data_IF_507984356019
#
_entry.id   IF_507984356019
#
_cell.length_a   1.000
_cell.length_b   1.000
_cell.length_c   1.000
_cell.angle_alpha   90.00
_cell.angle_beta   90.00
_cell.angle_gamma   90.00
#
_symmetry.space_group_name_H-M   'P 1'
#
loop_
_entity.id
_entity.type
_entity.pdbx_description
1 polymer ?
#
# COMPACT_ATOMS: atom_id res chain seq x y z
N UNK A 1 -25.73 -22.11 -8.41
CA UNK A 1 -24.06 -22.99 -8.84
C UNK A 1 -24.38 -22.11 -10.50
N UNK A 2 -25.29 -22.09 -11.13
CA UNK A 2 -25.25 -21.60 -12.88
C UNK A 2 -24.44 -20.55 -12.65
N UNK A 3 -24.97 -19.42 -11.76
CA UNK A 3 -24.20 -18.16 -11.97
C UNK A 3 -23.15 -17.13 -11.23
N UNK A 4 -22.58 -18.81 -10.72
CA UNK A 4 -20.97 -18.43 -9.89
C UNK A 4 -20.22 -19.15 -11.16
N UNK A 5 -20.78 -20.10 -11.89
CA UNK A 5 -19.82 -20.29 -13.19
C UNK A 5 -19.61 -20.00 -14.13
N UNK A 6 -20.52 -18.73 -14.13
CA UNK A 6 -19.99 -18.01 -15.41
C UNK A 6 -19.75 -16.94 -14.81
N UNK A 7 -19.69 -16.43 -13.80
CA UNK A 7 -18.74 -15.46 -12.71
C UNK A 7 -17.15 -15.13 -13.06
N UNK A 8 -17.02 -16.47 -12.80
CA UNK A 8 -15.57 -16.91 -13.21
C UNK A 8 -15.06 -17.11 -14.70
N UNK A 9 -16.32 -17.67 -15.41
CA UNK A 9 -15.62 -17.40 -17.11
C UNK A 9 -15.37 -16.03 -17.74
N UNK A 10 -16.33 -15.19 -17.43
CA UNK A 10 -16.37 -13.67 -17.81
C UNK A 10 -15.12 -12.97 -17.17
N UNK A 11 -14.54 -13.33 -15.44
CA UNK A 11 -13.70 -12.43 -14.81
C UNK A 11 -12.08 -13.24 -15.83
N UNK A 12 -12.05 -14.89 -16.27
CA UNK A 12 -10.68 -15.12 -16.61
C UNK A 12 -10.75 -14.62 -18.06
N UNK A 13 -11.74 -14.30 -19.06
CA UNK A 13 -11.52 -13.96 -20.26
C UNK A 13 -11.09 -12.43 -20.49
N UNK A 14 -11.31 -11.62 -19.46
CA UNK A 14 -11.23 -10.05 -19.38
C UNK A 14 -9.71 -10.09 -18.55
N UNK A 15 -9.58 -10.79 -17.06
CA UNK A 15 -8.27 -10.47 -16.84
C UNK A 15 -6.94 -10.46 -17.61
N UNK A 16 -7.18 -11.08 -18.48
CA UNK A 16 -5.49 -11.37 -19.61
C UNK A 16 -5.92 -9.87 -20.01
N UNK A 17 -6.82 -9.34 -20.76
CA UNK A 17 -6.41 -8.33 -21.45
C UNK A 17 -6.00 -7.11 -20.85
N UNK A 18 -6.94 -7.43 -19.78
CA UNK A 18 -6.77 -6.02 -18.70
C UNK A 18 -5.61 -5.71 -18.07
N UNK A 19 -5.11 -7.33 -17.71
CA UNK A 19 -3.42 -7.05 -17.04
C UNK A 19 -2.60 -6.80 -18.17
N UNK A 20 -3.00 -7.45 -19.27
CA UNK A 20 -1.65 -6.82 -20.43
C UNK A 20 -2.15 -4.92 -20.77
N UNK A 21 -3.11 -4.65 -21.18
CA UNK A 21 -3.17 -3.09 -21.14
C UNK A 21 -2.68 -2.63 -19.51
N UNK A 22 -2.80 -2.67 -18.43
CA UNK A 22 -2.39 -2.02 -17.24
C UNK A 22 -0.83 -2.25 -17.27
N UNK A 23 -0.35 -3.46 -17.59
CA UNK A 23 0.81 -3.96 -17.24
C UNK A 23 1.84 -3.15 -18.62
N UNK A 24 1.81 -3.39 -19.56
CA UNK A 24 2.30 -2.31 -20.40
C UNK A 24 2.13 -1.18 -20.74
N UNK A 25 1.02 -0.49 -20.33
CA UNK A 25 0.65 0.79 -20.27
C UNK A 25 1.32 1.20 -19.73
N UNK A 26 1.38 0.98 -18.43
CA UNK A 26 2.16 1.31 -16.70
C UNK A 26 3.85 1.35 -17.18
N UNK A 27 4.00 0.17 -18.02
CA UNK A 27 5.60 -0.38 -17.94
C UNK A 27 6.26 1.31 -18.84
N UNK A 28 5.06 1.28 -20.09
CA UNK A 28 5.74 1.79 -20.82
C UNK A 28 5.86 3.59 -20.28
N UNK A 29 4.80 3.95 -19.82
CA UNK A 29 5.23 4.99 -19.28
C UNK A 29 6.55 5.43 -18.11
N UNK A 30 6.64 4.51 -17.11
CA UNK A 30 7.25 4.30 -16.07
C UNK A 30 9.00 4.33 -16.51
N UNK A 31 9.20 3.37 -18.04
CA UNK A 31 10.45 3.36 -18.50
C UNK A 31 10.84 4.78 -19.71
N UNK A 32 9.51 5.37 -19.80
CA UNK A 32 9.35 6.47 -21.08
C UNK A 32 9.97 7.88 -20.54
N UNK A 33 9.89 7.32 -18.90
CA UNK A 33 9.38 9.23 -18.47
C UNK A 33 10.58 8.84 -17.54
N UNK A 34 11.15 7.83 -16.74
CA UNK A 34 11.86 7.76 -15.75
C UNK A 34 13.25 7.69 -15.92
N UNK A 35 14.12 8.22 -17.22
CA UNK A 35 14.92 8.93 -17.24
C UNK A 35 15.19 10.62 -16.78
N UNK A 36 13.97 10.97 -18.01
CA UNK A 36 13.24 12.59 -17.39
C UNK A 36 12.86 12.74 -16.28
N UNK A 37 12.25 12.17 -15.18
CA UNK A 37 11.85 12.49 -13.94
C UNK A 37 13.42 12.09 -13.56
N UNK A 38 14.08 11.35 -13.59
CA UNK A 38 15.16 11.51 -12.96
C UNK A 38 16.91 12.75 -12.88
N UNK A 39 16.05 13.36 -14.15
CA UNK A 39 16.97 14.57 -14.26
C UNK A 39 16.81 15.40 -13.66
N UNK A 40 15.14 15.56 -13.66
CA UNK A 40 14.54 16.69 -13.53
C UNK A 40 14.05 17.06 -12.19
N UNK A 41 14.23 15.53 -11.29
CA UNK A 41 14.16 15.84 -10.07
C UNK A 41 15.78 16.43 -9.48
N UNK A 42 17.26 15.95 -10.06
CA UNK A 42 18.37 16.21 -9.57
C UNK A 42 18.09 18.03 -9.96
N UNK A 43 17.76 18.08 -11.20
CA UNK A 43 17.54 20.10 -11.51
C UNK A 43 17.17 20.52 -10.49
N UNK A 44 16.02 20.10 -9.81
CA UNK A 44 15.22 21.06 -9.23
C UNK A 44 15.98 21.18 -7.58
N UNK A 45 16.41 19.58 -6.93
CA UNK A 45 17.17 19.59 -5.97
C UNK A 45 18.23 20.52 -6.32
N UNK A 46 19.28 20.82 -7.15
CA UNK A 46 20.32 21.60 -6.84
C UNK A 46 19.95 23.09 -7.05
N UNK A 47 18.88 23.26 -7.94
CA UNK A 47 18.53 24.91 -8.48
C UNK A 47 17.77 25.29 -6.98
N UNK A 48 17.22 24.24 -6.31
CA UNK A 48 16.21 25.05 -5.30
C UNK A 48 17.42 25.83 -4.38
N UNK A 49 16.27 26.98 -3.52
CA UNK A 49 16.99 28.09 -2.75
C UNK A 49 17.04 27.41 -1.33
N UNK A 50 15.75 26.88 -1.35
CA UNK A 50 15.89 26.66 0.07
C UNK A 50 16.71 25.74 1.12
N UNK A 51 17.24 24.60 0.31
CA UNK A 51 18.11 23.86 1.08
C UNK A 51 19.56 24.52 1.36
N UNK A 52 20.67 23.91 2.19
CA UNK A 52 22.08 24.26 2.26
C UNK A 52 22.33 23.13 1.64
N UNK A 53 23.69 23.71 0.81
CA UNK A 53 24.42 22.59 0.43
C UNK A 53 24.84 21.09 1.18
N UNK A 54 25.03 20.90 2.52
CA UNK A 54 25.10 19.65 2.97
C UNK A 54 23.77 18.90 2.76
N UNK A 55 22.44 19.32 2.65
CA UNK A 55 21.55 19.25 2.74
C UNK A 55 20.89 18.78 1.57
N UNK A 56 21.37 19.44 0.26
CA UNK A 56 21.74 19.05 -1.37
C UNK A 56 21.91 17.56 -1.27
N UNK A 57 23.59 17.44 -0.99
CA UNK A 57 23.76 16.38 -1.08
C UNK A 57 22.92 15.11 -0.82
N UNK A 58 22.52 15.56 0.78
CA UNK A 58 21.98 14.24 1.49
C UNK A 58 20.67 13.90 0.58
N UNK A 59 19.71 15.00 0.30
CA UNK A 59 18.51 14.55 -0.58
C UNK A 59 18.80 14.20 -1.92
N UNK A 60 20.09 14.61 -2.65
CA UNK A 60 20.45 13.83 -3.93
C UNK A 60 20.61 12.43 -3.40
N UNK A 61 21.29 12.00 -2.54
CA UNK A 61 21.82 10.92 -2.84
C UNK A 61 19.83 9.61 -2.22
N UNK A 62 19.34 10.22 -1.04
CA UNK A 62 18.41 9.54 -0.95
C UNK A 62 17.52 9.58 -1.92
N UNK A 63 17.44 10.76 -2.99
CA UNK A 63 16.64 10.98 -3.87
C UNK A 63 16.85 9.97 -5.42
N UNK A 64 18.07 9.64 -5.46
CA UNK A 64 18.58 8.87 -5.92
C UNK A 64 18.02 7.05 -5.68
N UNK A 65 18.15 6.77 -4.80
CA UNK A 65 17.76 5.23 -4.25
C UNK A 65 16.28 5.29 -4.58
N UNK A 66 15.55 6.38 -4.14
CA UNK A 66 14.40 6.41 -4.14
C UNK A 66 13.69 6.41 -5.72
N UNK A 67 14.10 7.37 -6.68
CA UNK A 67 14.42 7.36 -8.05
C UNK A 67 14.74 5.94 -9.13
N UNK A 68 15.83 5.16 -7.89
CA UNK A 68 15.92 3.52 -8.62
C UNK A 68 15.03 2.87 -8.30
N UNK A 69 14.86 2.94 -7.22
CA UNK A 69 13.39 1.48 -6.75
C UNK A 69 12.27 2.00 -7.47
N UNK A 70 11.59 3.14 -7.20
CA UNK A 70 10.10 3.05 -8.16
C UNK A 70 10.00 2.64 -9.38
N UNK A 71 11.29 2.37 -10.17
CA UNK A 71 10.50 2.02 -11.35
C UNK A 71 9.89 0.42 -11.07
N UNK A 72 10.77 -0.01 -10.03
CA UNK A 72 10.74 -1.87 -9.98
C UNK A 72 9.12 -1.82 -9.48
N UNK A 73 9.01 -0.88 -7.81
CA UNK A 73 7.64 -1.46 -6.92
C UNK A 73 6.48 -0.69 -8.05
N UNK A 74 6.71 0.42 -9.01
CA UNK A 74 5.32 0.88 -9.63
C UNK A 74 5.00 -0.52 -10.98
N UNK A 75 6.04 -1.45 -11.03
CA UNK A 75 6.05 -2.35 -12.20
C UNK A 75 4.84 -3.31 -11.25
N UNK A 76 5.73 -4.28 -10.24
CA UNK A 76 5.04 -4.79 -9.36
C UNK A 76 3.81 -5.03 -9.02
N UNK A 77 3.18 -3.22 -8.54
CA UNK A 77 1.98 -3.12 -8.50
C UNK A 77 0.86 -2.78 -9.84
N UNK A 78 1.69 -2.50 -10.75
CA UNK A 78 0.72 -2.21 -11.78
C UNK A 78 0.48 -4.15 -12.49
N UNK A 79 1.61 -4.91 -11.93
CA UNK A 79 0.86 -6.12 -12.28
C UNK A 79 -0.06 -6.48 -11.52
N UNK A 80 0.00 -6.60 -10.10
CA UNK A 80 -0.96 -6.66 -8.71
C UNK A 80 -2.28 -6.12 -9.21
N UNK A 81 -2.23 -4.79 -9.44
CA UNK A 81 -3.29 -4.06 -9.56
C UNK A 81 -3.62 -4.47 -10.32
N UNK A 82 -3.53 -4.79 -11.66
CA UNK A 82 -3.92 -5.06 -13.27
C UNK A 82 -4.58 -6.58 -12.81
N UNK A 83 -3.67 -7.47 -11.96
CA UNK A 83 -4.41 -8.70 -11.86
C UNK A 83 -5.81 -8.26 -10.98
N UNK A 84 -5.92 -8.15 -10.09
CA UNK A 84 -6.78 -7.51 -9.06
C UNK A 84 -8.14 -6.56 -9.76
N UNK A 85 -7.76 -5.68 -10.52
CA UNK A 85 -8.71 -4.76 -10.50
C UNK A 85 -9.31 -5.64 -12.15
N UNK A 86 -8.90 -6.47 -13.30
CA UNK A 86 -8.96 -7.33 -14.14
C UNK A 86 -9.97 -8.66 -13.87
N UNK A 87 -9.81 -8.99 -12.29
CA UNK A 87 -10.76 -9.90 -12.01
C UNK A 87 -11.75 -9.20 -11.09
N UNK A 88 -11.83 -8.32 -10.30
CA UNK A 88 -12.79 -7.88 -9.33
C UNK A 88 -13.69 -6.86 -10.28
N UNK A 89 -12.96 -6.36 -11.21
CA UNK A 89 -14.27 -5.28 -11.87
C UNK A 89 -15.31 -6.09 -12.72
N UNK A 90 -15.40 -6.78 -13.26
CA UNK A 90 -16.16 -8.02 -13.87
C UNK A 90 -16.67 -8.95 -13.38
N UNK A 91 -15.99 -9.01 -11.91
CA UNK A 91 -17.46 -9.99 -10.76
C UNK A 91 -18.12 -9.10 -10.18
N UNK A 92 -18.37 -7.70 -9.82
CA UNK A 92 -18.63 -6.60 -9.64
C UNK A 92 -19.90 -6.06 -10.28
N UNK A 93 -19.46 -5.77 -11.72
CA UNK A 93 -20.45 -5.72 -12.48
C UNK A 93 -21.76 -6.84 -12.66
N UNK A 94 -20.83 -7.78 -12.49
CA UNK A 94 -21.97 -9.12 -12.73
C UNK A 94 -23.23 -8.86 -11.48
N UNK A 95 -22.70 -8.53 -10.55
CA UNK A 95 -23.12 -8.68 -8.94
C UNK A 95 -24.41 -7.08 -9.07
N UNK A 96 -23.83 -6.49 -10.16
CA UNK A 96 -24.86 -5.20 -9.88
C UNK A 96 -25.79 -5.75 -11.33
N UNK A 97 -25.68 -6.50 -12.52
CA UNK A 97 -26.53 -6.44 -13.42
C UNK A 97 -27.70 -7.88 -12.77
N UNK A 98 -27.27 -8.66 -11.38
CA UNK A 98 -28.41 -9.70 -11.22
C UNK A 98 -29.35 -8.57 -10.41
N UNK A 99 -28.94 -7.57 -9.70
CA UNK A 99 -29.55 -6.64 -8.76
C UNK A 99 -30.50 -5.89 -9.63
N UNK A 100 -30.51 -5.61 -11.39
CA UNK A 100 -31.42 -4.74 -12.22
C UNK A 100 -32.26 -5.81 -13.00
N UNK A 101 -33.64 -6.03 -12.47
CA UNK A 101 -34.49 -6.73 -13.19
C UNK A 101 -34.99 -6.68 -14.52
N UNK A 102 -34.08 -6.39 -15.57
CA UNK A 102 -34.04 -6.30 -16.94
C UNK A 102 -33.86 -8.01 -17.51
N UNK A 103 -34.84 -7.35 -18.91
CA UNK A 103 -35.61 -8.83 -19.52
C UNK A 103 -34.18 -9.80 -20.17
N UNK A 104 -33.07 -8.69 -20.46
CA UNK A 104 -31.60 -9.68 -20.79
C UNK A 104 -30.52 -9.35 -19.98
N UNK A 105 -30.60 -9.53 -18.57
CA UNK A 105 -29.99 -8.98 -17.52
C UNK A 105 -28.27 -9.74 -18.24
N UNK A 106 -28.27 -11.34 -18.69
CA UNK A 106 -27.14 -12.04 -18.91
C UNK A 106 -26.10 -11.03 -19.97
N UNK A 107 -26.71 -10.94 -20.95
CA UNK A 107 -26.11 -10.31 -22.34
C UNK A 107 -25.40 -8.74 -21.90
N UNK A 108 -26.58 -8.03 -21.30
CA UNK A 108 -25.85 -6.73 -20.62
C UNK A 108 -24.34 -6.50 -19.68
N UNK A 109 -25.06 -7.47 -18.89
CA UNK A 109 -23.88 -7.86 -17.43
C UNK A 109 -22.76 -8.43 -18.06
N UNK A 110 -22.52 -9.18 -19.47
CA UNK A 110 -21.10 -9.65 -20.29
C UNK A 110 -20.63 -8.58 -20.69
N UNK A 111 -21.42 -8.17 -21.33
CA UNK A 111 -20.95 -7.49 -22.51
C UNK A 111 -20.42 -6.18 -22.14
N UNK A 112 -21.34 -5.25 -21.51
CA UNK A 112 -21.44 -3.88 -20.99
C UNK A 112 -20.02 -3.82 -20.07
N UNK A 113 -20.08 -4.91 -19.00
CA UNK A 113 -19.35 -5.33 -17.70
C UNK A 113 -18.07 -5.43 -18.24
N UNK A 114 -18.50 -6.52 -19.28
CA UNK A 114 -16.51 -6.35 -19.82
C UNK A 114 -16.22 -5.13 -20.65
N UNK A 115 -16.94 -4.90 -21.32
CA UNK A 115 -16.52 -3.29 -22.24
C UNK A 115 -16.33 -2.18 -21.30
N UNK A 116 -17.10 -2.02 -20.16
CA UNK A 116 -16.63 -0.87 -19.41
C UNK A 116 -15.21 -1.33 -18.18
N UNK A 117 -15.45 -2.12 -18.00
CA UNK A 117 -13.67 -2.66 -17.24
C UNK A 117 -12.83 -2.44 -18.62
N UNK A 118 -12.77 -3.00 -19.87
CA UNK A 118 -11.57 -2.35 -20.37
C UNK A 118 -10.78 -0.99 -21.04
N UNK A 119 -12.44 -0.57 -20.80
CA UNK A 119 -12.35 1.18 -20.87
C UNK A 119 -11.95 1.58 -19.81
N UNK A 120 -12.15 1.10 -18.58
CA UNK A 120 -11.58 1.77 -17.19
C UNK A 120 -10.60 1.49 -16.64
N UNK A 121 -10.00 -0.08 -17.44
CA UNK A 121 -8.44 -0.05 -17.36
C UNK A 121 -7.65 0.85 -18.41
N UNK A 122 -8.27 1.64 -19.49
CA UNK A 122 -7.38 2.64 -20.29
C UNK A 122 -7.83 3.97 -19.56
N UNK A 123 -8.23 4.13 -19.02
CA UNK A 123 -8.82 5.51 -18.04
C UNK A 123 -7.81 5.25 -16.73
N UNK A 124 -7.60 4.01 -16.51
CA UNK A 124 -6.22 4.17 -15.00
C UNK A 124 -5.15 4.55 -15.34
N UNK A 125 -4.54 3.91 -17.05
CA UNK A 125 -3.20 4.00 -17.69
C UNK A 125 -3.34 5.60 -17.88
N UNK A 126 -4.46 6.32 -18.39
CA UNK A 126 -4.17 7.76 -18.50
C UNK A 126 -4.03 8.71 -17.50
N UNK A 127 -4.74 8.21 -15.94
CA UNK A 127 -4.66 8.50 -14.99
C UNK A 127 -3.03 8.91 -13.91
N UNK A 128 -2.76 7.16 -14.68
CA UNK A 128 -1.17 7.29 -14.39
C UNK A 128 -0.56 7.95 -14.91
N UNK A 129 -0.66 8.07 -16.56
CA UNK A 129 0.02 9.11 -17.07
C UNK A 129 -0.45 10.71 -16.53
N UNK A 130 -1.39 11.13 -16.43
CA UNK A 130 -1.32 12.25 -16.36
C UNK A 130 -0.82 12.71 -14.65
N UNK A 131 -0.72 11.42 -14.02
CA UNK A 131 -0.05 12.75 -12.50
C UNK A 131 1.37 12.14 -12.59
N UNK A 132 2.05 11.12 -13.96
CA UNK A 132 3.63 11.43 -14.47
C UNK A 132 3.86 12.69 -15.11
N UNK A 133 3.25 13.10 -15.85
CA UNK A 133 3.19 13.78 -16.86
C UNK A 133 3.13 15.58 -15.46
N UNK A 134 2.10 15.94 -15.01
CA UNK A 134 1.87 16.69 -14.41
C UNK A 134 1.44 16.89 -13.05
N UNK A 135 1.30 16.08 -12.55
CA UNK A 135 1.43 16.16 -10.59
C UNK A 135 2.63 16.02 -10.62
N UNK A 136 3.72 15.03 -11.12
CA UNK A 136 5.23 15.09 -10.59
C UNK A 136 5.75 16.43 -10.79
N UNK A 137 5.86 16.95 -12.04
CA UNK A 137 6.32 17.98 -12.29
C UNK A 137 5.96 19.42 -11.67
N UNK A 138 4.59 19.46 -11.36
CA UNK A 138 4.21 20.64 -10.51
C UNK A 138 4.63 20.53 -8.90
N UNK A 139 5.16 19.17 -8.37
CA UNK A 139 5.75 19.06 -7.05
C UNK A 139 6.64 19.38 -7.17
N UNK A 140 7.52 19.00 -8.04
CA UNK A 140 9.00 19.53 -8.74
C UNK A 140 9.54 20.82 -8.33
N UNK A 141 8.38 21.41 -9.34
CA UNK A 141 8.29 22.78 -9.70
C UNK A 141 8.06 23.92 -8.26
N UNK A 142 7.36 23.06 -7.32
CA UNK A 142 7.25 23.72 -6.02
C UNK A 142 7.84 23.82 -5.32
N UNK A 143 8.76 22.82 -5.21
CA UNK A 143 9.84 22.59 -4.54
C UNK A 143 11.15 23.33 -5.00
N UNK A 144 11.47 24.06 -6.36
CA UNK A 144 12.11 24.30 -6.79
C UNK A 144 12.34 26.30 -6.77
N UNK A 145 10.86 26.54 -6.86
CA UNK A 145 10.29 28.01 -6.88
C UNK A 145 10.11 28.17 -5.16
N UNK A 146 9.58 27.61 -4.61
CA UNK A 146 9.01 28.09 -3.10
C UNK A 146 10.45 28.39 -2.59
N UNK A 147 10.87 29.70 -1.72
CA UNK A 147 11.53 30.40 -1.10
C UNK A 147 12.05 29.84 0.22
N UNK A 148 12.47 29.56 1.30
CA UNK A 148 12.51 29.87 2.62
C UNK A 148 11.61 30.61 3.09
N UNK A 149 10.63 29.88 4.16
CA UNK A 149 9.64 31.30 4.74
C UNK A 149 9.99 31.92 5.29
N UNK A 150 11.11 31.74 5.94
CA UNK A 150 11.89 32.57 6.92
C UNK A 150 13.21 33.38 6.69
N UNK A 151 13.74 33.53 5.36
CA UNK A 151 14.98 33.90 4.42
C UNK A 151 16.04 33.12 4.92
N UNK A 152 16.01 32.20 5.82
CA UNK A 152 17.04 31.00 6.19
C UNK A 152 17.12 30.02 5.13
N UNK A 153 18.12 29.47 4.88
CA UNK A 153 17.92 28.02 4.54
C UNK A 153 18.16 26.76 5.24
N UNK A 154 17.20 25.33 4.94
CA UNK A 154 17.51 25.03 6.13
C UNK A 154 18.88 23.49 5.80
N UNK A 155 19.19 23.59 6.94
CA UNK A 155 20.50 23.12 6.90
C UNK A 155 20.63 21.82 8.07
N UNK A 156 21.15 20.45 7.58
CA UNK A 156 21.42 19.81 8.78
C UNK A 156 22.95 19.43 9.40
N UNK A 157 22.42 19.18 10.73
CA UNK A 157 23.58 18.86 11.70
C UNK A 157 24.84 18.00 11.20
N UNK A 158 25.38 18.00 10.64
CA UNK A 158 25.86 17.09 9.87
C UNK A 158 26.65 16.10 10.94
N UNK A 159 27.11 16.46 12.27
CA UNK A 159 27.33 16.06 13.14
C UNK A 159 26.59 14.83 13.88
N UNK A 160 25.26 14.89 13.76
CA UNK A 160 24.33 13.86 14.11
C UNK A 160 24.20 12.82 13.46
N UNK A 161 24.64 12.89 11.93
CA UNK A 161 24.37 12.07 10.76
C UNK A 161 25.34 10.49 11.22
N UNK A 162 26.09 10.55 11.90
CA UNK A 162 26.45 8.75 12.58
C UNK A 162 25.89 8.48 13.01
N UNK A 163 25.37 9.17 14.29
CA UNK A 163 24.68 8.92 15.30
C UNK A 163 23.04 7.95 14.68
N UNK A 164 22.71 9.35 14.09
CA UNK A 164 21.38 8.67 13.91
C UNK A 164 21.28 7.25 12.68
N UNK A 165 22.33 7.27 12.03
CA UNK A 165 22.83 6.19 11.17
C UNK A 165 22.73 4.99 12.02
N UNK A 166 23.55 4.71 13.25
CA UNK A 166 23.56 3.64 14.15
C UNK A 166 22.20 3.42 14.70
N UNK A 167 21.51 4.63 14.99
CA UNK A 167 19.80 4.21 15.76
C UNK A 167 19.19 3.90 14.59
N UNK A 168 19.34 3.42 13.42
CA UNK A 168 18.52 3.24 11.96
C UNK A 168 18.89 1.81 12.22
N UNK A 169 20.15 1.72 11.65
CA UNK A 169 20.58 -0.11 11.64
C UNK A 169 20.15 -0.50 13.20
N UNK A 170 20.14 0.10 14.00
CA UNK A 170 19.85 -0.60 15.71
C UNK A 170 18.55 -1.00 15.60
N UNK A 171 17.85 0.09 15.23
CA UNK A 171 15.76 -0.05 15.00
C UNK A 171 15.66 -1.05 13.96
N UNK A 172 16.12 -1.53 12.86
CA UNK A 172 15.82 -1.86 11.92
C UNK A 172 16.13 -3.57 12.27
N UNK A 173 17.64 -3.81 12.76
CA UNK A 173 17.86 -4.99 13.21
C UNK A 173 17.03 -5.69 14.26
N UNK A 174 16.66 -4.55 15.08
CA UNK A 174 15.11 -5.06 16.52
C UNK A 174 13.98 -5.16 15.85
N UNK A 175 13.48 -4.23 15.47
CA UNK A 175 12.07 -4.02 14.84
C UNK A 175 11.45 -5.30 13.65
N UNK A 176 12.06 -5.68 12.90
CA UNK A 176 12.16 -6.72 12.02
C UNK A 176 11.88 -7.83 12.58
N UNK A 177 12.60 -8.35 13.41
CA UNK A 177 12.65 -9.68 13.62
C UNK A 177 11.61 -9.52 14.91
N UNK A 178 11.62 -8.91 15.87
CA UNK A 178 10.64 -8.42 16.63
C UNK A 178 8.89 -8.33 16.03
N UNK A 179 8.92 -7.68 15.57
CA UNK A 179 7.39 -7.41 14.93
C UNK A 179 7.18 -8.49 13.82
N UNK A 180 7.51 -9.54 13.32
CA UNK A 180 8.02 -10.54 12.73
C UNK A 180 7.33 -11.90 13.46
N UNK A 181 8.00 -11.71 14.76
CA UNK A 181 7.55 -12.80 15.61
C UNK A 181 6.12 -12.58 16.63
N UNK A 182 6.26 -11.44 16.67
CA UNK A 182 4.94 -10.86 17.19
C UNK A 182 3.80 -11.40 16.07
N UNK A 183 3.89 -10.61 14.79
CA UNK A 183 2.83 -11.24 13.55
C UNK A 183 2.80 -12.54 13.85
N UNK A 184 4.23 -13.35 13.43
CA UNK A 184 3.58 -15.03 13.28
C UNK A 184 3.02 -15.73 14.44
N UNK A 185 3.00 -14.96 15.81
CA UNK A 185 2.96 -15.99 17.06
C UNK A 185 0.93 -15.52 16.68
N UNK A 186 0.64 -14.39 16.53
CA UNK A 186 -0.82 -13.68 16.35
C UNK A 186 -1.72 -13.92 15.30
N UNK A 187 -0.85 -14.50 14.19
CA UNK A 187 -1.00 -14.77 12.60
C UNK A 187 -2.20 -15.90 12.53
N UNK A 188 -1.89 -17.37 13.32
CA UNK A 188 -3.51 -17.96 13.60
C UNK A 188 -4.27 -17.81 14.03
N UNK A 189 -4.06 -16.79 15.18
CA UNK A 189 -5.47 -16.54 15.81
C UNK A 189 -6.61 -15.42 15.36
N UNK A 190 -5.75 -14.63 14.38
CA UNK A 190 -6.52 -13.31 13.54
C UNK A 190 -7.02 -14.39 12.70
N UNK A 191 -6.29 -15.17 12.23
CA UNK A 191 -7.14 -16.38 10.77
C UNK A 191 -8.39 -16.89 11.36
N UNK A 192 -8.08 -17.98 13.14
CA UNK A 192 -9.17 -18.51 13.37
C UNK A 192 -10.64 -17.37 14.11
N UNK A 193 -10.17 -16.16 14.62
CA UNK A 193 -11.02 -15.74 15.02
C UNK A 193 -12.01 -14.39 13.77
N UNK A 194 -11.26 -14.24 12.95
CA UNK A 194 -12.01 -13.93 12.17
C UNK A 194 -12.41 -14.59 10.92
N UNK A 195 -12.23 -15.66 10.76
CA UNK A 195 -13.28 -16.66 10.16
C UNK A 195 -14.66 -16.58 10.55
N UNK A 196 -14.17 -17.22 12.17
CA UNK A 196 -15.42 -17.88 13.12
C UNK A 196 -16.01 -16.54 13.19
N UNK A 197 -15.82 -15.33 12.88
CA UNK A 197 -16.44 -14.76 13.15
C UNK A 197 -17.25 -14.05 12.06
N UNK A 198 -16.76 -14.14 10.34
CA UNK A 198 -17.67 -14.04 9.62
C UNK A 198 -18.33 -15.61 9.41
N UNK A 199 -18.46 -16.62 9.79
CA UNK A 199 -19.37 -17.39 9.40
C UNK A 199 -20.54 -17.27 10.98
N UNK A 200 -20.27 -16.32 11.73
CA UNK A 200 -21.19 -16.29 12.75
C UNK A 200 -22.01 -15.44 11.98
N UNK A 201 -21.41 -14.29 11.96
CA UNK A 201 -22.38 -13.17 11.46
C UNK A 201 -23.42 -14.03 10.06
N UNK A 202 -22.61 -15.01 9.18
CA UNK A 202 -23.33 -15.47 8.24
C UNK A 202 -24.38 -16.13 8.68
N UNK A 203 -24.55 -17.15 9.11
CA UNK A 203 -25.09 -18.11 10.22
C UNK A 203 -26.37 -17.25 11.13
N UNK A 204 -26.47 -16.21 11.86
CA UNK A 204 -26.85 -15.20 12.47
C UNK A 204 -27.69 -13.98 11.78
N UNK A 205 -27.38 -14.28 10.55
CA UNK A 205 -28.09 -13.06 9.46
C UNK A 205 -28.01 -11.69 10.27
N UNK A 206 -26.60 -11.14 10.54
CA UNK A 206 -26.36 -10.36 11.87
C UNK A 206 -25.69 -9.29 10.60
N UNK A 207 -25.38 -7.82 10.48
CA UNK A 207 -24.11 -6.79 10.02
C UNK A 207 -24.38 -7.08 8.42
N UNK A 208 -23.51 -6.78 7.68
CA UNK A 208 -24.01 -6.59 6.31
C UNK A 208 -24.65 -7.97 5.50
N UNK A 209 -24.94 -8.64 6.19
CA UNK A 209 -25.79 -10.10 5.75
C UNK A 209 -27.03 -10.53 5.78
N UNK A 210 -28.03 -9.16 6.51
CA UNK A 210 -29.08 -9.01 6.48
C UNK A 210 -29.99 -8.78 5.29
N UNK A 211 -29.32 -8.28 4.56
CA UNK A 211 -29.85 -7.67 3.42
C UNK A 211 -29.24 -9.69 2.09
N UNK A 212 -30.43 -9.72 1.62
CA UNK A 212 -30.23 -11.09 0.70
C UNK A 212 -29.14 -11.00 -0.99
N UNK A 213 -28.87 -9.92 -0.61
CA UNK A 213 -28.25 -8.74 -1.90
C UNK A 213 -26.57 -9.32 -1.20
N UNK A 214 -26.44 -9.07 -0.40
CA UNK A 214 -24.75 -8.74 0.00
C UNK A 214 -24.24 -10.47 0.66
N UNK A 215 -25.19 -11.23 0.69
CA UNK A 215 -25.02 -13.09 0.64
C UNK A 215 -23.29 -13.37 0.00
N UNK A 216 -23.10 -13.11 -1.51
CA UNK A 216 -22.33 -13.45 -2.32
C UNK A 216 -21.11 -12.79 -1.80
N UNK A 217 -21.17 -11.47 -1.40
CA UNK A 217 -20.21 -10.52 -1.23
C UNK A 217 -19.62 -10.86 0.30
N UNK A 218 -20.14 -11.57 1.16
CA UNK A 218 -20.42 -12.44 2.45
C UNK A 218 -19.60 -13.60 2.17
N UNK A 219 -19.77 -14.41 1.21
CA UNK A 219 -19.31 -15.51 1.02
C UNK A 219 -17.94 -15.42 0.40
N UNK A 220 -17.38 -14.24 -0.53
CA UNK A 220 -16.37 -14.00 -1.02
C UNK A 220 -15.16 -13.88 -0.02
N UNK A 221 -15.82 -12.49 1.49
CA UNK A 221 -15.47 -12.21 2.57
C UNK A 221 -14.93 -13.43 3.25
N UNK A 222 -15.56 -14.50 3.10
CA UNK A 222 -14.96 -15.77 4.02
C UNK A 222 -13.83 -16.49 3.18
N UNK A 223 -14.02 -16.63 1.75
CA UNK A 223 -12.85 -17.06 1.13
C UNK A 223 -11.74 -16.35 1.01
N UNK A 224 -12.08 -14.89 0.78
CA UNK A 224 -10.57 -14.01 1.24
C UNK A 224 -9.88 -13.85 2.04
N UNK A 225 -10.74 -14.09 3.13
CA UNK A 225 -9.86 -13.50 4.52
C UNK A 225 -8.73 -14.37 4.84
N UNK A 226 -8.19 -15.81 4.39
CA UNK A 226 -7.03 -16.27 4.61
C UNK A 226 -5.99 -15.04 4.06
N UNK A 227 -6.23 -14.96 2.91
CA UNK A 227 -5.26 -14.18 1.65
C UNK A 227 -5.17 -12.75 2.34
N UNK A 228 -6.31 -12.01 2.84
CA UNK A 228 -6.13 -11.01 3.82
C UNK A 228 -5.13 -10.89 4.70
N UNK A 229 -4.80 -11.77 5.70
CA UNK A 229 -4.53 -12.45 6.86
C UNK A 229 -2.92 -12.32 6.53
N UNK A 230 -2.36 -13.01 5.51
CA UNK A 230 -1.36 -13.39 4.76
C UNK A 230 -1.05 -11.85 4.30
N UNK A 231 -1.41 -11.31 3.64
CA UNK A 231 -1.40 -9.80 3.44
C UNK A 231 -0.94 -8.62 4.65
N UNK A 232 -1.87 -8.83 5.63
CA UNK A 232 -1.89 -8.19 6.79
C UNK A 232 0.01 -8.38 7.47
N UNK A 233 0.12 -10.14 7.61
CA UNK A 233 1.17 -10.45 7.81
C UNK A 233 2.79 -9.74 7.31
N UNK A 234 2.37 -9.83 5.94
CA UNK A 234 3.36 -9.49 4.91
C UNK A 234 4.02 -7.80 5.12
N UNK A 235 2.33 -7.56 4.89
CA UNK A 235 2.27 -5.55 5.55
C UNK A 235 3.14 -5.24 6.79
N UNK A 236 2.79 -6.08 8.01
CA UNK A 236 3.58 -6.13 9.59
C UNK A 236 5.15 -6.02 9.15
N UNK A 237 5.60 -6.62 8.19
CA UNK A 237 7.15 -6.98 8.45
C UNK A 237 7.75 -5.54 6.92
N UNK A 238 6.61 -5.01 6.20
CA UNK A 238 6.97 -4.36 5.58
C UNK A 238 6.86 -2.83 6.35
N UNK A 239 6.14 -2.76 7.21
CA UNK A 239 5.79 -1.99 8.00
C UNK A 239 6.74 -1.47 9.16
N UNK A 240 7.69 -2.42 9.24
CA UNK A 240 8.35 -2.38 10.62
C UNK A 240 9.78 -1.79 10.23
N UNK A 241 10.23 -1.64 9.03
CA UNK A 241 10.99 -0.91 8.30
C UNK A 241 11.29 0.12 8.67
N UNK A 242 10.13 1.75 8.31
CA UNK A 242 9.82 2.83 8.08
C UNK A 242 9.93 2.89 10.04
N UNK A 243 9.24 2.14 10.42
CA UNK A 243 9.27 2.37 12.11
C UNK A 243 10.60 2.17 12.62
N UNK A 244 10.87 1.44 12.21
CA UNK A 244 12.71 1.17 12.73
C UNK A 244 13.40 2.44 12.50
N UNK A 245 13.14 2.72 11.56
CA UNK A 245 14.15 3.50 10.63
C UNK A 245 14.34 5.28 11.23
N UNK A 246 12.62 5.38 11.50
CA UNK A 246 12.03 6.40 12.27
C UNK A 246 13.24 6.94 13.73
N UNK A 247 13.55 5.90 14.34
CA UNK A 247 14.47 5.85 15.61
C UNK A 247 15.71 6.86 15.05
N UNK A 248 16.02 6.65 13.89
CA UNK A 248 17.38 8.01 13.48
C UNK A 248 16.71 9.48 13.43
N UNK A 249 15.51 9.63 13.23
CA UNK A 249 15.07 10.89 13.14
C UNK A 249 14.80 10.97 14.22
N UNK A 250 14.43 10.47 15.38
CA UNK A 250 14.35 10.74 16.87
C UNK A 250 15.71 11.09 17.44
N UNK A 251 16.68 10.37 16.74
CA UNK A 251 18.31 10.75 17.60
C UNK A 251 18.69 11.82 17.23
N UNK A 252 18.36 12.52 15.41
CA UNK A 252 18.77 13.65 14.70
C UNK A 252 17.73 14.83 15.40
N UNK A 253 16.51 14.76 15.93
CA UNK A 253 15.68 16.07 16.40
C UNK A 253 16.12 16.29 17.88
N UNK A 254 16.29 14.92 19.07
CA UNK A 254 16.67 14.78 20.23
C UNK A 254 18.07 14.99 20.95
N UNK A 255 18.85 15.41 19.63
CA UNK A 255 20.23 15.33 19.80
C UNK A 255 20.99 14.39 20.63
N UNK A 256 20.07 13.15 20.64
CA UNK A 256 20.47 12.27 21.73
C UNK A 256 20.29 10.64 21.31
N UNK A 257 21.16 10.01 21.45
CA UNK A 257 21.12 8.60 20.73
C UNK A 257 20.29 7.87 22.22
N UNK A 258 20.00 8.29 23.66
CA UNK A 258 19.15 6.95 24.27
C UNK A 258 17.70 7.54 24.02
N UNK A 259 17.16 8.89 23.23
CA UNK A 259 16.15 8.71 23.07
C UNK A 259 15.72 7.70 22.07
N UNK A 260 16.66 7.77 20.97
CA UNK A 260 16.34 6.58 19.84
C UNK A 260 16.25 5.12 20.20
N UNK A 261 17.03 4.79 21.44
CA UNK A 261 16.64 3.52 21.78
C UNK A 261 15.72 3.39 22.74
N UNK A 262 14.88 4.83 23.23
CA UNK A 262 13.46 4.71 23.64
C UNK A 262 12.80 4.66 23.01
N UNK A 263 12.95 4.96 21.44
CA UNK A 263 11.86 4.65 20.58
C UNK A 263 12.05 3.67 20.37
N UNK A 264 12.98 2.72 19.74
CA UNK A 264 12.62 1.58 19.35
C UNK A 264 11.68 0.80 20.22
N UNK A 265 12.22 0.78 21.55
CA UNK A 265 11.78 0.28 22.61
C UNK A 265 9.59 0.40 22.90
N UNK A 266 9.74 2.00 22.75
CA UNK A 266 8.55 2.21 22.37
C UNK A 266 7.66 2.11 21.01
N UNK A 267 8.29 1.97 20.12
CA UNK A 267 7.48 1.76 18.73
C UNK A 267 7.09 0.25 18.33
N UNK A 268 7.76 -0.76 19.28
CA UNK A 268 7.63 -2.11 19.61
C UNK A 268 6.30 -2.61 20.52
N UNK A 269 6.07 -1.52 21.78
CA UNK A 269 4.82 -1.72 23.11
C UNK A 269 3.73 -0.77 21.97
N UNK A 270 3.95 -0.15 20.76
CA UNK A 270 3.20 0.41 19.92
C UNK A 270 1.99 -0.41 19.09
N UNK A 271 3.28 -1.41 18.65
CA UNK A 271 2.85 -2.36 17.78
C UNK A 271 1.96 -3.46 18.52
N UNK A 272 2.69 -3.96 19.94
CA UNK A 272 2.59 -4.95 20.46
C UNK A 272 0.56 -4.84 20.98
N UNK A 273 0.76 -3.62 21.18
CA UNK A 273 -0.54 -3.01 21.52
C UNK A 273 -1.67 -2.95 21.02
N UNK A 274 -1.00 -2.36 19.53
CA UNK A 274 -2.46 -1.91 18.43
C UNK A 274 -2.71 -3.27 17.71
N UNK A 275 -1.57 -4.33 17.23
CA UNK A 275 -2.01 -5.55 17.50
C UNK A 275 -3.15 -6.41 18.22
N UNK A 276 -2.41 -6.22 19.70
CA UNK A 276 -3.65 -6.83 20.84
C UNK A 276 -5.31 -6.42 20.62
N UNK A 277 -5.21 -4.71 20.28
CA UNK A 277 -6.54 -4.20 20.24
C UNK A 277 -7.25 -4.78 18.90
N UNK A 278 -6.82 -4.53 17.53
CA UNK A 278 -7.62 -5.12 16.93
C UNK A 278 -7.56 -6.85 16.92
N UNK A 279 -7.16 -7.65 17.69
CA UNK A 279 -7.00 -9.20 18.15
C UNK A 279 -7.82 -9.37 19.55
N UNK A 280 -8.74 -7.71 20.05
CA UNK A 280 -8.99 -8.11 21.59
C UNK A 280 -8.47 -8.96 22.18
N UNK A 281 -7.11 -8.86 22.34
CA UNK A 281 -6.31 -9.32 22.76
C UNK A 281 -5.52 -8.35 24.80
N UNK A 282 -5.70 -9.77 25.46
CA UNK A 282 -4.71 -8.51 27.22
C UNK A 282 -3.61 -7.93 26.76
N UNK A 283 -3.20 -7.29 27.17
CA UNK A 283 -1.70 -6.03 27.06
C UNK A 283 -0.57 -7.22 27.12
N UNK A 284 0.47 -7.28 26.91
CA UNK A 284 1.25 -8.24 26.40
C UNK A 284 1.21 -9.72 26.12
N UNK A 285 0.10 -9.96 26.30
CA UNK A 285 -0.27 -11.26 26.09
C UNK A 285 -0.30 -12.08 24.54
N UNK A 286 0.24 -13.38 24.06
CA UNK A 286 -0.19 -13.61 22.53
C UNK A 286 -1.13 -14.65 22.86
N UNK A 287 -2.24 -14.55 23.66
CA UNK A 287 -3.48 -15.53 24.10
C UNK A 287 -4.39 -14.39 24.85
N UNK A 288 -5.79 -14.72 24.20
CA UNK A 288 -6.60 -13.90 24.25
C UNK A 288 -7.33 -13.85 25.51
N UNK A 289 -8.08 -13.00 26.19
CA UNK A 289 -8.64 -13.55 27.15
C UNK A 289 -9.65 -14.58 27.07
N UNK A 290 -10.01 -15.88 27.60
CA UNK A 290 -11.13 -16.60 27.76
C UNK A 290 -12.69 -16.45 28.34
#
# INVERSE_FOLDING_TARGET
>A
MAGLCYLLFAGVIVFPIVLIILTVGNCSLILGLWPVHLFYTFYCIWSTKQLGPALKFVISICALVILYLWPFIAIATSIIGGAAYGFLSPVFATFQAVDGRTTNAFYHSIYDGTWDTVKGSLTIVRDFKDVLYHSYFSIMDDWRLQGPSDGKYYEIRVLYIPLALIAVELGLVVDIPMIMLIAACKFPYMLYKGWRRLFHDCIGREGPFLETICVPFAGLAILLWPMAVIAAFFGSILASVPLGAYAGVVVYQECSLWSGLCYIVASLSLYDEYSNDVLDMPEGSCFPRF
#
